data_IF_302789937040
#
_entry.id   IF_302789937040
#
_cell.length_a   1.000
_cell.length_b   1.000
_cell.length_c   1.000
_cell.angle_alpha   90.00
_cell.angle_beta   90.00
_cell.angle_gamma   90.00
#
_symmetry.space_group_name_H-M   'P 1'
#
loop_
_entity.id
_entity.type
_entity.pdbx_description
1 polymer ?
#
# COMPACT_ATOMS: atom_id res chain seq x y z
N UNK A 1 -5.33 4.54 -73.76
CA UNK A 1 -5.79 6.51 -73.94
C UNK A 1 -5.67 6.35 -72.37
N UNK A 2 -4.43 7.50 -71.82
CA UNK A 2 -4.31 7.24 -70.23
C UNK A 2 -4.51 9.29 -69.86
N UNK A 3 -5.57 9.30 -69.09
CA UNK A 3 -5.65 10.60 -68.87
C UNK A 3 -5.01 10.73 -67.44
N UNK A 4 -4.37 11.90 -67.77
CA UNK A 4 -3.79 11.93 -66.30
C UNK A 4 -4.59 13.43 -65.36
N UNK A 5 -4.90 13.68 -64.24
CA UNK A 5 -5.17 15.17 -63.86
C UNK A 5 -4.74 14.83 -62.07
N UNK A 6 -3.51 15.64 -62.58
CA UNK A 6 -2.70 16.37 -61.41
C UNK A 6 -3.51 17.25 -60.29
N UNK A 7 -3.56 17.02 -59.03
CA UNK A 7 -3.99 18.19 -58.34
C UNK A 7 -2.85 18.28 -57.08
N UNK A 8 -2.13 19.23 -57.10
CA UNK A 8 -1.48 19.41 -56.23
C UNK A 8 -1.57 20.46 -55.23
N UNK A 9 -1.10 20.77 -54.07
CA UNK A 9 -0.15 21.43 -53.27
C UNK A 9 -1.32 20.95 -51.66
N UNK A 10 -0.46 21.51 -50.56
CA UNK A 10 0.55 21.45 -49.80
C UNK A 10 0.37 20.85 -48.43
N UNK A 11 1.84 20.27 -47.69
CA UNK A 11 2.31 20.19 -46.67
C UNK A 11 3.47 19.40 -46.03
N UNK A 12 4.46 19.66 -46.26
CA UNK A 12 5.52 19.06 -45.43
C UNK A 12 5.39 19.03 -44.33
N UNK A 13 5.39 18.09 -43.42
CA UNK A 13 5.21 17.66 -41.76
C UNK A 13 6.68 17.07 -41.73
N UNK A 14 7.30 17.48 -40.70
CA UNK A 14 9.35 17.21 -40.49
C UNK A 14 8.63 15.43 -39.65
N UNK A 15 9.45 14.57 -40.38
CA UNK A 15 9.53 13.13 -39.72
C UNK A 15 10.14 13.92 -38.09
N UNK A 16 9.10 13.15 -37.51
CA UNK A 16 9.63 13.29 -35.51
C UNK A 16 9.40 11.59 -35.61
N UNK A 17 10.41 11.16 -35.22
CA UNK A 17 10.60 9.52 -34.83
C UNK A 17 10.28 9.46 -33.34
N UNK A 18 9.56 8.41 -32.50
CA UNK A 18 9.76 7.54 -31.74
C UNK A 18 9.90 7.86 -30.37
N UNK A 19 9.43 8.73 -29.55
CA UNK A 19 10.09 8.42 -28.07
C UNK A 19 8.68 7.87 -27.09
N UNK A 20 8.92 7.21 -26.27
CA UNK A 20 7.50 6.60 -25.43
C UNK A 20 6.69 6.98 -25.55
N UNK A 21 5.59 5.99 -24.97
CA UNK A 21 3.78 6.19 -24.78
C UNK A 21 4.10 5.65 -22.93
N UNK A 22 3.64 6.34 -22.51
CA UNK A 22 2.91 6.00 -21.05
C UNK A 22 3.56 6.57 -19.45
N UNK A 23 3.51 7.81 -19.41
CA UNK A 23 3.11 8.74 -17.82
C UNK A 23 1.54 8.88 -17.69
N UNK A 24 1.26 8.49 -16.20
CA UNK A 24 -0.16 9.11 -16.01
C UNK A 24 -0.20 10.82 -15.95
N UNK A 25 -1.28 11.62 -17.08
CA UNK A 25 -1.52 12.83 -16.86
C UNK A 25 -2.37 12.89 -15.56
N UNK A 26 -1.32 13.42 -14.63
CA UNK A 26 -2.34 14.39 -13.57
C UNK A 26 -1.89 15.82 -13.22
N UNK A 27 -2.93 16.21 -13.55
CA UNK A 27 -2.58 18.35 -13.92
C UNK A 27 -2.30 18.42 -12.30
N UNK A 28 -0.71 19.00 -12.55
CA UNK A 28 -0.18 20.24 -12.03
C UNK A 28 -0.90 21.69 -11.24
N UNK A 29 -1.23 22.30 -10.69
CA UNK A 29 -1.37 23.31 -10.01
C UNK A 29 -0.10 23.67 -9.66
N UNK A 30 1.01 24.78 -10.15
CA UNK A 30 2.15 25.20 -9.99
C UNK A 30 1.54 26.41 -9.16
N UNK A 31 1.72 26.87 -7.79
CA UNK A 31 2.27 27.99 -7.17
C UNK A 31 3.60 28.22 -7.21
N UNK A 32 4.25 28.85 -7.91
CA UNK A 32 5.44 29.13 -7.59
C UNK A 32 5.69 30.64 -6.71
N UNK A 33 6.62 30.15 -5.81
CA UNK A 33 7.14 31.56 -4.74
C UNK A 33 8.78 31.79 -5.23
N UNK A 34 9.07 32.49 -5.87
CA UNK A 34 10.00 33.17 -6.22
C UNK A 34 10.37 33.95 -4.97
N UNK A 35 11.60 33.65 -4.07
CA UNK A 35 12.61 34.65 -3.53
C UNK A 35 13.63 33.52 -2.71
N UNK A 36 14.71 33.82 -3.47
CA UNK A 36 16.16 34.21 -2.54
C UNK A 36 16.43 35.49 -2.10
N UNK A 37 16.72 35.93 -1.68
CA UNK A 37 17.55 35.55 -0.04
C UNK A 37 17.90 37.20 0.86
N UNK A 38 18.03 37.12 1.65
CA UNK A 38 19.80 37.35 1.76
C UNK A 38 20.24 36.46 3.70
N UNK A 39 21.35 36.34 3.71
CA UNK A 39 22.44 35.91 4.67
C UNK A 39 22.92 36.78 5.54
N UNK A 40 23.19 36.92 6.59
CA UNK A 40 24.48 37.41 7.44
C UNK A 40 23.39 38.22 8.89
N UNK A 41 23.51 38.30 9.40
CA UNK A 41 24.82 37.83 10.87
C UNK A 41 24.67 38.13 12.14
N UNK A 42 25.62 37.40 13.35
CA UNK A 42 25.76 37.77 14.62
C UNK A 42 25.25 37.26 15.79
N UNK A 43 25.74 36.52 16.48
CA UNK A 43 25.34 35.83 18.33
C UNK A 43 25.91 37.27 18.68
N UNK A 44 25.37 36.86 19.94
CA UNK A 44 25.96 37.31 21.01
C UNK A 44 25.78 36.48 22.38
N UNK A 45 26.43 36.16 23.52
CA UNK A 45 26.35 35.39 24.08
C UNK A 45 25.55 35.53 25.76
N UNK A 46 25.21 34.96 26.62
CA UNK A 46 24.97 34.42 28.13
C UNK A 46 24.24 34.96 28.48
N UNK A 47 23.17 34.32 29.38
CA UNK A 47 23.23 33.86 30.77
C UNK A 47 22.03 32.81 31.10
N UNK A 48 22.91 31.99 31.88
CA UNK A 48 21.81 30.84 32.29
C UNK A 48 20.45 30.98 33.31
N UNK A 49 19.69 30.00 33.62
CA UNK A 49 18.77 29.73 34.69
C UNK A 49 17.87 28.77 34.47
N UNK A 50 17.54 27.65 35.15
CA UNK A 50 16.56 26.75 34.92
C UNK A 50 15.57 26.74 33.77
N UNK A 51 15.42 26.16 33.19
CA UNK A 51 14.58 24.87 32.89
C UNK A 51 14.51 23.88 32.89
N UNK A 52 13.61 23.33 33.87
CA UNK A 52 13.20 22.10 34.36
C UNK A 52 13.21 21.19 33.55
N UNK A 53 13.44 19.55 33.70
CA UNK A 53 13.76 18.68 32.88
C UNK A 53 12.48 18.12 32.53
N UNK A 54 12.32 18.29 31.01
CA UNK A 54 12.01 18.15 29.86
C UNK A 54 12.43 16.60 29.49
N UNK A 55 11.70 15.38 30.37
CA UNK A 55 12.34 14.06 29.25
C UNK A 55 11.28 14.09 27.83
N UNK A 56 12.18 14.76 27.40
CA UNK A 56 12.06 14.97 25.94
C UNK A 56 12.62 13.89 24.64
N UNK A 57 11.66 13.06 25.14
CA UNK A 57 12.25 11.79 24.26
C UNK A 57 11.79 11.88 22.86
N UNK A 58 12.65 12.15 21.74
CA UNK A 58 12.11 12.26 19.91
C UNK A 58 11.08 10.83 20.13
N UNK A 59 9.78 11.94 19.51
CA UNK A 59 8.72 10.68 18.98
C UNK A 59 9.15 10.01 18.01
N UNK A 60 10.54 9.78 17.22
CA UNK A 60 11.01 8.98 16.36
C UNK A 60 12.01 8.44 16.53
N UNK A 61 12.21 7.30 16.42
CA UNK A 61 13.41 6.08 17.33
C UNK A 61 14.32 6.33 15.68
N UNK A 62 15.34 6.03 16.47
CA UNK A 62 17.27 7.01 15.84
C UNK A 62 16.92 5.80 14.83
N UNK A 63 17.82 6.30 13.76
CA UNK A 63 18.10 5.39 12.61
C UNK A 63 19.44 4.39 13.10
N UNK A 64 20.22 5.01 13.66
CA UNK A 64 21.41 4.13 13.98
C UNK A 64 21.40 3.17 14.78
N UNK A 65 19.71 2.77 15.88
CA UNK A 65 19.51 1.96 16.79
C UNK A 65 18.32 0.83 16.32
N UNK A 66 18.47 1.17 15.20
CA UNK A 66 17.96 -0.20 14.08
C UNK A 66 19.22 -0.98 13.72
N UNK A 67 18.47 -2.46 13.98
CA UNK A 67 19.44 -3.52 13.84
C UNK A 67 18.92 -4.06 12.33
N UNK A 68 20.30 -4.39 11.62
CA UNK A 68 20.06 -5.86 10.34
C UNK A 68 18.80 -6.71 10.49
N UNK A 69 19.13 -6.90 11.68
CA UNK A 69 17.92 -8.44 12.15
C UNK A 69 16.89 -7.74 11.92
N UNK A 70 16.03 -6.75 12.50
CA UNK A 70 14.82 -6.06 12.62
C UNK A 70 14.83 -5.85 11.45
N UNK A 71 15.48 -5.52 10.66
CA UNK A 71 15.37 -4.91 9.27
C UNK A 71 14.54 -6.27 8.15
N UNK A 72 15.63 -6.96 8.31
CA UNK A 72 15.20 -8.83 7.89
C UNK A 72 14.05 -8.85 8.71
N UNK A 73 13.20 -9.24 9.84
CA UNK A 73 12.62 -9.49 10.32
C UNK A 73 11.35 -9.18 10.04
N UNK A 74 11.28 -7.61 9.91
CA UNK A 74 10.44 -6.55 9.65
C UNK A 74 10.10 -6.95 7.99
N UNK A 75 11.15 -6.89 7.01
CA UNK A 75 10.70 -7.41 5.80
C UNK A 75 10.28 -8.62 5.41
N UNK A 76 10.57 -9.93 5.90
CA UNK A 76 9.65 -11.10 5.95
C UNK A 76 8.42 -11.28 6.20
N UNK A 77 8.29 -10.29 7.09
CA UNK A 77 6.55 -10.52 7.95
C UNK A 77 5.71 -9.99 6.97
N UNK A 78 6.00 -9.01 6.37
CA UNK A 78 5.64 -8.57 5.06
C UNK A 78 6.20 -9.25 3.21
N UNK A 79 6.65 -9.70 3.34
CA UNK A 79 7.00 -10.08 2.21
C UNK A 79 6.41 -10.63 1.67
N UNK A 80 5.27 -11.85 1.74
CA UNK A 80 4.48 -12.37 0.97
C UNK A 80 3.08 -11.51 0.73
N UNK A 81 3.36 -10.36 1.53
CA UNK A 81 2.16 -9.83 1.56
C UNK A 81 2.30 -8.27 0.17
N UNK A 82 3.22 -8.22 0.18
CA UNK A 82 3.75 -6.80 -0.95
C UNK A 82 3.66 -7.10 -2.30
N UNK A 83 3.02 -6.36 -3.40
CA UNK A 83 3.16 -6.38 -5.11
C UNK A 83 4.26 -5.32 -5.13
N UNK A 84 5.34 -5.48 -5.97
CA UNK A 84 6.07 -4.48 -6.85
C UNK A 84 5.29 -3.30 -7.17
N UNK A 85 5.16 -1.92 -6.78
CA UNK A 85 4.69 -1.07 -7.35
C UNK A 85 5.80 -0.43 -8.42
N UNK A 86 6.45 -0.08 -7.54
CA UNK A 86 7.02 1.19 -8.85
C UNK A 86 8.56 1.15 -8.25
N UNK A 87 9.89 1.40 -9.02
CA UNK A 87 11.20 1.48 -8.81
C UNK A 87 11.36 3.10 -8.59
N UNK A 88 12.21 3.20 -7.68
CA UNK A 88 12.93 4.88 -7.82
C UNK A 88 11.60 5.52 -7.10
N UNK A 89 10.13 5.61 -7.17
CA UNK A 89 9.30 5.97 -6.39
C UNK A 89 8.86 5.88 -4.90
N UNK A 90 8.20 6.97 -4.48
CA UNK A 90 7.84 6.44 -3.45
C UNK A 90 6.80 7.36 -3.21
N UNK A 91 5.84 6.84 -2.27
CA UNK A 91 4.44 7.50 -2.45
C UNK A 91 3.91 6.86 -0.90
N UNK A 92 2.85 8.27 -0.54
CA UNK A 92 2.28 7.95 0.76
C UNK A 92 1.56 6.79 0.45
N UNK A 93 1.35 6.01 1.87
CA UNK A 93 0.62 4.24 1.91
C UNK A 93 1.41 3.07 0.84
N UNK A 94 2.47 3.56 1.04
CA UNK A 94 2.95 2.14 -0.31
C UNK A 94 4.51 2.10 1.31
N UNK A 95 4.84 0.58 1.00
CA UNK A 95 5.84 0.16 1.91
C UNK A 95 7.43 -0.01 0.90
N UNK A 96 8.02 0.62 1.38
CA UNK A 96 9.05 1.26 0.85
C UNK A 96 10.48 0.67 1.24
N UNK A 97 11.53 0.14 0.29
CA UNK A 97 12.41 -0.36 0.77
C UNK A 97 13.74 0.87 -0.09
N UNK A 98 14.53 1.01 1.42
CA UNK A 98 15.22 2.52 0.79
C UNK A 98 16.77 1.97 0.85
N UNK A 99 17.89 2.26 0.11
CA UNK A 99 19.12 2.16 0.56
C UNK A 99 19.51 3.53 1.35
N UNK A 100 20.18 2.81 2.16
CA UNK A 100 20.72 4.03 3.26
C UNK A 100 22.08 4.49 2.77
N UNK A 101 22.64 5.70 3.02
CA UNK A 101 23.63 6.28 3.31
C UNK A 101 24.51 5.41 3.99
N UNK A 102 25.66 4.60 3.52
CA UNK A 102 26.86 4.09 4.98
C UNK A 102 27.16 5.04 5.87
N UNK A 103 26.94 5.20 6.88
CA UNK A 103 27.72 5.98 8.16
C UNK A 103 28.08 5.07 8.89
N UNK A 104 29.48 5.69 9.59
CA UNK A 104 30.18 4.79 10.62
C UNK A 104 29.88 3.97 11.41
N UNK A 105 28.62 4.26 11.78
CA UNK A 105 27.78 4.48 13.13
C UNK A 105 27.22 2.96 12.97
N UNK A 106 27.15 1.67 12.46
CA UNK A 106 27.22 0.50 12.77
C UNK A 106 25.17 0.30 11.72
N UNK A 107 24.50 1.90 11.28
CA UNK A 107 23.43 1.64 10.57
C UNK A 107 23.23 0.84 9.73
N UNK A 108 21.82 0.11 9.36
CA UNK A 108 21.58 -0.64 8.11
C UNK A 108 21.47 -0.02 6.89
N UNK A 109 22.24 -0.88 5.50
CA UNK A 109 22.32 -0.75 4.34
C UNK A 109 21.15 -0.17 3.84
N UNK A 110 19.90 -0.75 4.47
CA UNK A 110 18.54 -0.54 4.13
C UNK A 110 17.39 -0.52 5.05
N UNK A 111 16.87 0.30 4.69
CA UNK A 111 15.46 0.51 5.76
C UNK A 111 14.19 -0.07 5.12
N UNK A 112 13.31 -0.88 5.69
CA UNK A 112 11.81 -0.62 5.19
C UNK A 112 11.13 -0.64 6.07
N UNK A 113 9.94 0.35 5.20
CA UNK A 113 8.29 0.41 6.09
C UNK A 113 7.98 1.14 5.51
N UNK A 114 6.36 1.25 6.17
CA UNK A 114 4.98 1.87 5.21
C UNK A 114 5.43 3.40 5.70
N UNK A 115 5.69 4.36 4.52
CA UNK A 115 5.21 5.37 4.65
C UNK A 115 3.85 6.46 4.53
N UNK A 116 3.86 7.14 5.57
CA UNK A 116 2.81 8.09 6.46
C UNK A 116 3.05 9.50 5.74
N UNK A 117 4.14 9.70 5.96
CA UNK A 117 4.03 11.40 4.88
C UNK A 117 5.56 11.27 3.86
N UNK A 118 5.41 11.98 2.80
CA UNK A 118 6.25 12.51 2.26
C UNK A 118 6.54 14.09 2.00
N UNK A 119 7.39 14.78 1.60
CA UNK A 119 7.81 16.25 1.35
C UNK A 119 8.85 16.23 0.62
N UNK A 120 8.84 17.42 -0.69
CA UNK A 120 7.62 18.15 -0.76
C UNK A 120 6.01 17.33 -1.72
N UNK A 121 6.41 15.74 -2.53
CA UNK A 121 5.54 15.62 -2.83
C UNK A 121 5.63 13.52 -2.96
N UNK A 122 4.39 12.98 -3.25
CA UNK A 122 4.92 11.41 -3.74
C UNK A 122 5.49 11.80 -5.38
N UNK A 123 6.50 10.76 -5.16
CA UNK A 123 7.09 11.07 -6.53
C UNK A 123 8.28 10.42 -6.68
N UNK A 124 9.10 10.40 -7.87
CA UNK A 124 10.81 10.17 -7.58
C UNK A 124 10.83 10.73 -6.54
N UNK A 125 12.12 9.43 -5.83
CA UNK A 125 13.15 9.53 -4.75
C UNK A 125 14.37 10.80 -4.86
N UNK A 126 14.53 11.58 -6.04
CA UNK A 126 15.32 12.69 -6.20
C UNK A 126 14.30 13.96 -6.05
N UNK A 127 13.26 13.27 -5.83
CA UNK A 127 12.33 14.87 -5.34
C UNK A 127 12.07 14.74 -3.72
N UNK A 128 12.52 13.99 -2.82
CA UNK A 128 12.00 13.77 -1.78
C UNK A 128 13.22 14.58 -1.08
N UNK A 129 12.79 15.32 0.09
CA UNK A 129 13.45 15.92 0.77
C UNK A 129 13.70 15.65 2.63
N UNK A 130 12.15 14.91 3.07
CA UNK A 130 11.59 14.59 4.13
C UNK A 130 10.70 13.41 3.66
N UNK A 131 10.62 12.12 4.84
CA UNK A 131 9.83 10.97 4.60
C UNK A 131 9.68 10.05 5.89
N UNK A 132 8.72 10.32 6.39
CA UNK A 132 7.77 9.63 7.17
C UNK A 132 7.92 8.09 7.72
N UNK A 133 8.53 6.66 8.24
CA UNK A 133 7.80 5.51 7.81
C UNK A 133 7.54 4.90 9.46
N UNK A 134 6.52 4.53 9.08
CA UNK A 134 6.44 3.34 10.33
C UNK A 134 7.04 2.26 10.13
N UNK A 135 8.07 1.88 10.62
CA UNK A 135 8.76 0.43 10.79
C UNK A 135 8.28 -0.68 11.25
N UNK A 136 7.91 -1.47 10.91
CA UNK A 136 6.71 -2.41 11.40
C UNK A 136 7.46 -3.19 12.35
N UNK A 137 7.23 -3.79 13.36
CA UNK A 137 7.63 -4.79 14.54
C UNK A 137 6.79 -5.98 14.82
N UNK A 138 7.14 -7.38 14.58
CA UNK A 138 6.31 -8.24 15.53
C UNK A 138 5.70 -8.23 16.71
N UNK A 139 4.11 -8.58 16.67
CA UNK A 139 3.27 -8.17 17.91
C UNK A 139 4.30 -6.95 18.75
N UNK A 140 4.17 -5.67 18.42
CA UNK A 140 4.39 -4.84 18.53
C UNK A 140 4.01 -3.35 17.40
N UNK A 141 3.32 -2.75 18.25
CA UNK A 141 3.19 -1.19 17.91
C UNK A 141 4.66 -1.12 16.82
N UNK A 142 4.52 -0.18 15.82
CA UNK A 142 5.18 -0.05 14.37
C UNK A 142 6.08 1.27 14.93
N UNK A 143 7.14 1.34 15.22
CA UNK A 143 8.19 2.32 15.27
C UNK A 143 8.10 3.49 14.23
N UNK A 144 8.17 4.73 14.69
CA UNK A 144 8.20 5.71 13.95
C UNK A 144 9.47 6.55 13.87
N UNK A 145 9.73 6.51 11.87
CA UNK A 145 11.27 6.74 11.84
C UNK A 145 11.11 8.45 10.33
N UNK A 146 11.84 9.14 10.81
CA UNK A 146 12.08 10.39 9.98
C UNK A 146 13.45 9.89 9.42
N UNK A 147 13.13 10.13 7.93
CA UNK A 147 14.42 10.03 7.07
C UNK A 147 14.45 11.50 6.14
N UNK A 148 15.67 11.86 6.19
CA UNK A 148 16.23 13.12 5.51
C UNK A 148 17.04 12.18 4.65
N UNK A 149 17.19 13.55 3.20
CA UNK A 149 17.29 13.01 1.62
C UNK A 149 18.68 12.53 2.23
N UNK A 150 19.23 13.49 2.85
CA UNK A 150 20.67 13.09 2.91
C UNK A 150 21.27 11.56 4.09
N UNK A 151 20.03 11.05 3.92
CA UNK A 151 20.15 9.81 4.79
C UNK A 151 20.27 8.40 2.98
N UNK A 152 19.61 8.81 2.79
CA UNK A 152 18.80 8.10 1.24
C UNK A 152 20.53 7.51 0.26
N UNK A 153 20.44 6.73 -0.26
CA UNK A 153 22.12 6.49 -1.08
C UNK A 153 21.32 6.49 -2.60
N UNK A 154 21.06 7.29 -2.72
CA UNK A 154 20.71 7.54 -4.36
C UNK A 154 21.80 7.11 -5.55
N UNK A 155 23.08 7.00 -4.82
CA UNK A 155 24.17 6.26 -5.67
C UNK A 155 24.63 4.80 -5.83
N UNK A 156 23.58 3.95 -4.68
CA UNK A 156 23.73 2.97 -4.20
C UNK A 156 23.20 1.73 -5.48
N UNK A 157 23.79 0.34 -6.19
CA UNK A 157 23.44 -0.38 -6.55
C UNK A 157 22.55 -0.80 -6.41
N UNK A 158 21.74 -0.96 -5.31
CA UNK A 158 20.25 -0.89 -4.83
C UNK A 158 19.67 -0.18 -5.14
N UNK A 159 18.29 -0.08 -6.08
CA UNK A 159 17.11 0.99 -6.31
C UNK A 159 16.03 1.00 -5.26
N UNK A 160 15.35 2.50 -5.19
CA UNK A 160 14.23 1.93 -3.87
C UNK A 160 13.56 1.17 -4.82
N UNK A 161 12.77 0.59 -3.89
CA UNK A 161 11.55 -0.52 -4.14
C UNK A 161 9.96 0.12 -3.97
N UNK A 162 9.38 0.95 -4.26
CA UNK A 162 7.99 0.79 -3.80
C UNK A 162 6.83 -0.38 -3.73
N UNK A 163 6.00 -0.97 -2.99
CA UNK A 163 4.97 -2.08 -2.89
C UNK A 163 3.72 -1.47 -2.78
N UNK A 164 2.47 -2.26 -3.15
CA UNK A 164 1.83 -2.50 -2.78
C UNK A 164 1.11 -3.32 -1.89
N UNK A 165 0.74 -3.08 -1.01
CA UNK A 165 -0.61 -4.07 -0.03
C UNK A 165 -1.46 -5.49 -0.77
N UNK A 166 -1.09 -6.13 -0.69
CA UNK A 166 -1.81 -7.26 -1.60
C UNK A 166 -2.85 -7.41 -0.68
N UNK A 167 -3.68 -7.24 -1.80
CA UNK A 167 -5.65 -7.87 -1.33
C UNK A 167 -5.80 -8.95 -1.92
N UNK A 168 -6.25 -10.42 -1.43
CA UNK A 168 -6.91 -11.35 -1.84
C UNK A 168 -8.26 -11.18 -2.25
N UNK A 169 -8.95 -11.00 -3.51
CA UNK A 169 -10.08 -10.69 -3.68
C UNK A 169 -11.03 -11.92 -4.57
N UNK A 170 -11.93 -13.03 -3.94
CA UNK A 170 -12.20 -13.80 -4.78
C UNK A 170 -14.10 -12.93 -4.75
N UNK A 171 -14.26 -12.73 -6.43
CA UNK A 171 -15.32 -11.87 -6.60
C UNK A 171 -15.80 -13.04 -8.04
N UNK A 172 -17.18 -12.22 -7.96
CA UNK A 172 -17.63 -12.96 -9.67
C UNK A 172 -17.64 -11.84 -10.55
N UNK A 173 -17.55 -12.17 -11.72
CA UNK A 173 -16.93 -11.59 -12.95
C UNK A 173 -17.56 -10.38 -13.26
N UNK A 174 -19.00 -9.85 -12.41
CA UNK A 174 -19.65 -8.89 -12.72
C UNK A 174 -19.10 -8.19 -11.29
N UNK A 175 -18.64 -8.49 -9.61
CA UNK A 175 -18.04 -7.72 -9.17
C UNK A 175 -16.66 -7.17 -9.22
N UNK A 176 -16.13 -7.88 -10.10
CA UNK A 176 -14.55 -7.42 -10.55
C UNK A 176 -14.78 -6.34 -11.28
N UNK A 177 -15.93 -6.38 -12.37
CA UNK A 177 -15.68 -5.54 -13.58
C UNK A 177 -15.81 -3.62 -12.80
N UNK A 178 -16.58 -3.90 -11.76
CA UNK A 178 -17.07 -2.94 -11.06
C UNK A 178 -16.00 -2.10 -9.89
N UNK A 179 -14.41 -3.16 -9.36
CA UNK A 179 -13.01 -2.57 -9.01
C UNK A 179 -12.65 -2.19 -9.74
N UNK A 180 -12.73 -2.63 -11.20
CA UNK A 180 -11.91 -2.67 -12.34
C UNK A 180 -11.88 -0.70 -12.67
N UNK A 181 -13.18 -0.32 -12.43
CA UNK A 181 -13.46 1.26 -12.81
C UNK A 181 -12.87 2.15 -11.84
N UNK A 182 -12.36 1.49 -10.44
CA UNK A 182 -12.07 1.86 -8.78
C UNK A 182 -10.42 1.36 -8.67
N UNK A 183 -9.48 1.14 -9.65
CA UNK A 183 -8.23 0.25 -8.70
C UNK A 183 -6.83 1.02 -9.15
N UNK A 184 -7.61 2.54 -9.51
CA UNK A 184 -6.48 3.66 -8.88
C UNK A 184 -6.98 4.60 -7.95
N UNK A 185 -7.85 3.99 -7.54
CA UNK A 185 -8.85 4.64 -5.61
C UNK A 185 -7.81 3.25 -4.90
N UNK A 186 -7.56 2.14 -5.05
CA UNK A 186 -6.83 1.36 -4.37
C UNK A 186 -5.27 1.73 -4.30
N UNK A 187 -4.74 1.45 -5.53
CA UNK A 187 -3.36 2.43 -5.56
C UNK A 187 -3.05 3.43 -5.27
N UNK A 188 -3.78 4.62 -5.13
CA UNK A 188 -3.50 5.52 -4.49
C UNK A 188 -3.78 5.50 -2.90
N UNK A 189 -4.46 3.96 -2.23
CA UNK A 189 -4.76 3.93 -0.83
C UNK A 189 -3.69 3.13 -0.72
N UNK A 190 -2.73 2.66 -1.39
CA UNK A 190 -1.41 1.56 -0.90
C UNK A 190 -1.91 0.18 -1.73
N UNK A 191 -2.83 -0.20 -2.23
CA UNK A 191 -3.69 -1.61 -2.54
C UNK A 191 -3.51 -1.94 -4.10
N UNK A 192 -3.16 -3.47 -3.66
CA UNK A 192 -3.20 -4.08 -5.09
C UNK A 192 -4.45 -5.24 -4.77
N UNK A 193 -5.13 -4.70 -5.65
CA UNK A 193 -6.63 -5.79 -6.14
C UNK A 193 -5.90 -7.24 -6.57
N UNK A 194 -5.53 -8.41 -6.03
CA UNK A 194 -5.59 -9.87 -6.47
C UNK A 194 -6.43 -10.81 -6.92
N UNK A 195 -7.10 -10.52 -7.74
CA UNK A 195 -8.78 -10.95 -8.11
C UNK A 195 -8.20 -12.72 -8.29
N UNK A 196 -8.83 -13.69 -7.83
CA UNK A 196 -8.91 -15.21 -8.34
C UNK A 196 -10.12 -15.67 -7.94
N UNK A 197 -10.91 -15.80 -9.15
CA UNK A 197 -12.48 -16.23 -8.42
C UNK A 197 -12.40 -18.02 -8.52
N UNK A 198 -11.27 -18.65 -8.52
CA UNK A 198 -11.04 -20.12 -8.07
C UNK A 198 -11.32 -20.15 -6.45
N UNK A 199 -11.04 -21.42 -6.33
CA UNK A 199 -11.31 -21.90 -4.29
C UNK A 199 -10.06 -22.10 -4.08
N UNK A 200 -9.34 -22.81 -5.03
CA UNK A 200 -7.88 -24.23 -4.73
C UNK A 200 -7.24 -23.59 -3.75
N UNK A 201 -6.99 -22.35 -3.86
CA UNK A 201 -6.01 -21.45 -2.87
C UNK A 201 -6.26 -21.72 -1.84
N UNK A 202 -7.90 -21.10 -1.01
CA UNK A 202 -8.28 -21.57 0.10
C UNK A 202 -8.27 -22.53 0.70
N UNK A 203 -8.71 -23.64 -0.30
CA UNK A 203 -9.04 -24.83 0.25
C UNK A 203 -7.52 -25.45 0.84
N UNK A 204 -6.47 -25.41 -0.29
CA UNK A 204 -4.89 -26.06 0.39
C UNK A 204 -4.59 -25.02 1.29
N UNK A 205 -4.56 -23.67 1.77
CA UNK A 205 -4.36 -22.60 3.02
C UNK A 205 -4.85 -23.93 4.07
N UNK A 206 -3.66 -23.74 4.90
CA UNK A 206 -3.66 -24.67 6.14
C UNK A 206 -2.38 -23.83 7.32
N UNK A 207 -2.90 -24.03 8.28
CA UNK A 207 -1.91 -23.36 9.32
C UNK A 207 -0.39 -23.71 9.21
N UNK A 208 0.50 -24.39 8.15
CA UNK A 208 1.66 -24.42 7.93
C UNK A 208 2.14 -23.18 6.99
N UNK A 209 0.75 -23.22 5.62
CA UNK A 209 1.27 -22.02 4.98
C UNK A 209 0.36 -20.53 4.62
N UNK A 210 -0.45 -20.63 5.90
CA UNK A 210 -1.11 -19.46 5.59
C UNK A 210 -0.60 -18.14 5.47
N UNK A 211 0.77 -17.63 6.13
CA UNK A 211 1.04 -17.09 6.60
C UNK A 211 1.53 -16.29 5.07
N UNK A 212 2.16 -17.21 4.10
CA UNK A 212 2.40 -16.90 2.77
C UNK A 212 0.97 -16.62 1.91
N UNK A 213 -0.15 -16.67 2.41
CA UNK A 213 -1.10 -15.62 1.70
C UNK A 213 -1.46 -14.49 2.25
N UNK A 214 -2.21 -13.46 1.59
CA UNK A 214 -2.57 -12.73 1.98
C UNK A 214 -3.12 -12.47 3.15
N UNK A 215 -3.19 -11.23 4.02
CA UNK A 215 -3.57 -10.74 5.27
C UNK A 215 -5.36 -10.30 5.00
N UNK A 216 -5.45 -9.66 4.06
CA UNK A 216 -6.52 -8.66 3.45
C UNK A 216 -7.47 -9.92 2.28
N UNK A 217 -8.78 -9.99 3.10
CA UNK A 217 -9.18 -10.83 2.30
C UNK A 217 -10.50 -10.31 1.55
N UNK A 218 -11.06 -9.49 0.57
CA UNK A 218 -12.28 -9.30 0.03
C UNK A 218 -12.93 -10.44 -0.65
N UNK A 219 -14.33 -10.85 -0.07
CA UNK A 219 -15.24 -12.12 -0.60
C UNK A 219 -16.39 -11.44 -1.06
N UNK A 220 -16.60 -11.84 -2.32
CA UNK A 220 -17.51 -11.25 -2.76
C UNK A 220 -19.07 -12.19 -2.33
N UNK A 221 -20.17 -11.77 -2.11
CA UNK A 221 -21.45 -12.15 -1.75
C UNK A 221 -21.75 -13.85 -2.40
N UNK A 222 -21.54 -13.00 -4.15
CA UNK A 222 -21.84 -13.54 -5.50
C UNK A 222 -21.09 -14.35 -5.66
N UNK A 223 -19.47 -14.69 -5.46
CA UNK A 223 -18.74 -15.61 -5.76
C UNK A 223 -18.62 -16.70 -4.64
N UNK A 224 -19.31 -16.71 -3.40
CA UNK A 224 -19.57 -17.70 -2.38
C UNK A 224 -20.97 -17.90 -2.99
N UNK A 225 -22.04 -17.73 -3.57
CA UNK A 225 -23.21 -17.97 -4.01
C UNK A 225 -22.75 -18.83 -5.02
N UNK A 226 -21.81 -19.12 -5.71
CA UNK A 226 -21.37 -19.55 -6.83
C UNK A 226 -20.83 -20.70 -6.76
N UNK A 227 -19.78 -20.67 -5.87
CA UNK A 227 -19.55 -22.37 -4.78
C UNK A 227 -20.30 -23.11 -5.15
N UNK A 228 -20.04 -24.40 -6.05
CA UNK A 228 -20.82 -25.77 -5.81
C UNK A 228 -21.31 -26.00 -4.45
N UNK A 229 -22.49 -26.48 -4.71
CA UNK A 229 -23.31 -27.11 -3.11
C UNK A 229 -22.11 -28.38 -2.66
N UNK A 230 -21.69 -28.69 -3.23
CA UNK A 230 -20.48 -30.35 -3.18
C UNK A 230 -18.98 -30.00 -1.99
N UNK A 231 -18.88 -28.24 -2.29
CA UNK A 231 -17.60 -27.82 -2.00
C UNK A 231 -18.26 -26.47 -0.92
N UNK A 232 -19.13 -26.31 -0.65
CA UNK A 232 -19.64 -24.83 -0.02
C UNK A 232 -19.51 -25.07 1.71
N UNK A 233 -19.53 -26.65 2.18
CA UNK A 233 -18.93 -26.63 3.67
C UNK A 233 -17.59 -26.61 3.59
N UNK A 234 -16.90 -26.90 2.89
CA UNK A 234 -15.55 -27.04 2.87
C UNK A 234 -14.85 -25.24 2.87
N UNK A 235 -15.54 -24.45 1.84
CA UNK A 235 -15.40 -22.99 1.48
C UNK A 235 -15.48 -22.19 2.84
N UNK A 236 -16.89 -22.76 3.58
CA UNK A 236 -17.28 -22.13 4.85
C UNK A 236 -16.82 -22.26 6.07
N UNK A 237 -16.20 -24.04 6.29
CA UNK A 237 -15.32 -24.37 7.19
C UNK A 237 -14.14 -23.63 6.98
N UNK A 238 -13.33 -23.22 5.81
CA UNK A 238 -12.32 -22.66 5.36
C UNK A 238 -12.20 -20.95 6.07
N UNK A 239 -13.27 -20.36 5.36
CA UNK A 239 -13.11 -18.76 6.02
C UNK A 239 -13.38 -18.80 7.39
N UNK A 240 -13.89 -19.64 8.35
CA UNK A 240 -13.80 -19.72 9.89
C UNK A 240 -12.63 -20.33 10.10
N UNK A 241 -11.83 -20.81 9.53
CA UNK A 241 -10.44 -21.02 10.34
C UNK A 241 -9.49 -20.08 9.78
N UNK A 242 -9.49 -19.00 8.63
CA UNK A 242 -8.90 -17.71 8.42
C UNK A 242 -9.12 -16.53 9.30
N UNK A 243 -10.39 -16.47 9.57
CA UNK A 243 -10.56 -16.05 10.91
C UNK A 243 -9.66 -16.46 12.40
N UNK A 244 -9.70 -17.34 12.21
CA UNK A 244 -9.16 -17.66 13.81
C UNK A 244 -7.71 -17.58 13.25
N UNK A 245 -6.91 -17.76 12.54
CA UNK A 245 -5.92 -17.53 11.94
C UNK A 245 -5.19 -16.06 12.12
N UNK A 246 -6.25 -15.00 12.14
CA UNK A 246 -6.27 -13.59 12.29
C UNK A 246 -6.11 -13.28 11.22
N UNK A 247 -6.73 -13.33 10.03
CA UNK A 247 -6.98 -13.18 8.38
C UNK A 247 -8.36 -12.02 8.72
N UNK A 248 -8.28 -11.28 8.23
CA UNK A 248 -9.34 -10.11 7.67
C UNK A 248 -10.11 -10.27 6.68
N UNK A 249 -11.33 -10.27 6.68
CA UNK A 249 -12.01 -10.93 5.32
C UNK A 249 -13.26 -9.70 5.62
N UNK A 250 -13.43 -8.83 4.33
CA UNK A 250 -14.63 -7.74 4.08
C UNK A 250 -15.26 -9.28 3.27
N UNK A 251 -16.96 -8.52 3.56
CA UNK A 251 -17.82 -9.06 2.50
C UNK A 251 -18.36 -8.38 1.67
N UNK A 252 -17.86 -8.05 0.41
CA UNK A 252 -18.29 -7.54 -1.07
C UNK A 252 -19.91 -7.84 -0.88
N UNK A 253 -20.72 -7.10 -0.67
CA UNK A 253 -22.39 -7.23 -0.87
C UNK A 253 -22.90 -5.93 -1.45
N UNK A 254 -22.52 -5.93 -2.58
CA UNK A 254 -23.64 -4.78 -3.28
C UNK A 254 -24.86 -4.44 -3.45
N UNK A 255 -25.09 -3.40 -3.43
CA UNK A 255 -26.37 -2.79 -3.09
C UNK A 255 -27.82 -3.21 -4.39
N UNK A 256 -26.60 -3.53 -5.56
CA UNK A 256 -27.86 -3.97 -6.63
C UNK A 256 -27.87 -5.64 -6.65
N UNK A 257 -27.08 -6.04 -5.63
CA UNK A 257 -27.26 -7.71 -5.43
C UNK A 257 -28.68 -8.12 -5.10
N UNK A 258 -29.50 -8.78 -5.56
CA UNK A 258 -30.73 -9.62 -4.70
C UNK A 258 -30.41 -9.94 -3.58
N UNK A 259 -31.51 -9.80 -2.92
CA UNK A 259 -31.66 -10.29 -1.17
C UNK A 259 -32.03 -11.65 -1.00
N UNK A 260 -31.86 -12.71 -2.22
CA UNK A 260 -32.01 -13.95 -2.17
C UNK A 260 -30.62 -14.70 -1.90
N UNK A 261 -29.63 -13.52 -2.82
CA UNK A 261 -28.07 -13.79 -2.32
C UNK A 261 -27.82 -13.27 -0.83
N UNK A 262 -27.84 -14.63 0.00
CA UNK A 262 -26.61 -14.89 1.55
C UNK A 262 -25.79 -13.86 1.33
N UNK A 263 -25.38 -12.96 2.23
CA UNK A 263 -24.09 -12.50 2.72
C UNK A 263 -23.42 -13.31 3.57
N UNK A 264 -22.26 -12.98 3.21
CA UNK A 264 -20.91 -14.11 3.96
C UNK A 264 -21.03 -14.32 5.12
N UNK A 265 -21.37 -13.12 5.80
CA UNK A 265 -21.54 -12.96 7.36
C UNK A 265 -22.65 -13.76 7.72
N UNK A 266 -24.16 -13.84 6.88
CA UNK A 266 -25.26 -14.76 6.84
C UNK A 266 -24.57 -16.48 6.54
N UNK A 267 -24.14 -16.51 5.42
CA UNK A 267 -23.41 -17.90 5.45
C UNK A 267 -22.46 -18.42 6.55
N UNK A 268 -21.78 -18.13 7.18
CA UNK A 268 -20.61 -18.14 8.10
C UNK A 268 -21.51 -18.53 9.67
N UNK A 269 -22.54 -17.97 9.44
CA UNK A 269 -23.60 -17.64 10.93
C UNK A 269 -23.06 -16.52 12.13
N UNK A 270 -22.45 -15.61 11.23
CA UNK A 270 -21.62 -14.79 12.12
C UNK A 270 -22.68 -13.59 12.56
N UNK A 271 -23.15 -12.93 13.32
CA UNK A 271 -24.33 -12.56 13.85
C UNK A 271 -23.50 -11.67 14.78
N UNK A 272 -23.96 -10.34 13.98
CA UNK A 272 -23.85 -8.91 14.38
C UNK A 272 -23.44 -8.48 15.98
N UNK A 273 -22.61 -7.79 16.88
CA UNK A 273 -22.44 -7.85 17.95
C UNK A 273 -22.52 -9.19 19.02
N UNK A 274 -22.95 -10.44 18.24
CA UNK A 274 -22.87 -11.83 18.94
C UNK A 274 -21.82 -12.94 18.43
N UNK A 275 -20.82 -12.09 17.49
CA UNK A 275 -19.80 -12.64 17.07
C UNK A 275 -18.47 -11.84 16.90
N UNK A 276 -17.29 -12.30 17.70
CA UNK A 276 -16.43 -11.69 17.71
C UNK A 276 -15.64 -11.11 16.27
N UNK A 277 -16.06 -12.14 15.16
CA UNK A 277 -15.32 -11.71 13.71
C UNK A 277 -16.70 -11.43 12.91
N UNK A 278 -17.30 -10.52 13.27
CA UNK A 278 -18.57 -9.99 12.20
C UNK A 278 -17.87 -9.11 11.13
N UNK A 279 -17.81 -9.45 10.01
CA UNK A 279 -17.63 -9.65 8.89
C UNK A 279 -18.00 -7.94 8.55
N UNK A 280 -17.22 -6.71 7.86
CA UNK A 280 -17.55 -5.51 7.32
C UNK A 280 -18.19 -6.06 6.11
N UNK A 281 -19.24 -5.26 5.81
CA UNK A 281 -20.27 -5.37 4.62
C UNK A 281 -19.89 -4.19 3.85
N UNK A 282 -19.37 -3.70 2.68
CA UNK A 282 -19.33 -2.55 1.88
C UNK A 282 -19.76 -2.99 0.78
N UNK A 283 -20.94 -1.37 0.33
CA UNK A 283 -21.71 -2.01 -0.58
C UNK A 283 -21.06 -1.65 -2.04
N UNK A 284 -20.22 -1.08 -2.23
CA UNK A 284 -18.94 -0.12 -3.61
C UNK A 284 -17.84 -0.41 -2.95
N UNK A 285 -17.10 -0.15 -4.66
CA UNK A 285 -15.55 -0.10 -4.20
C UNK A 285 -15.25 0.95 -3.61
N UNK A 286 -15.38 2.37 -3.94
CA UNK A 286 -15.16 3.55 -2.96
C UNK A 286 -15.14 3.06 -1.26
N UNK A 287 -16.63 2.96 -0.78
CA UNK A 287 -16.54 2.25 0.52
C UNK A 287 -15.57 1.02 0.75
N UNK A 288 -15.08 0.17 -0.28
CA UNK A 288 -14.45 -0.61 0.25
C UNK A 288 -13.04 -0.45 0.16
N UNK A 289 -12.62 0.58 -0.50
CA UNK A 289 -10.85 1.35 -0.30
C UNK A 289 -10.81 1.93 0.88
N UNK A 290 -11.88 2.47 1.58
CA UNK A 290 -12.41 2.94 2.49
C UNK A 290 -12.01 2.45 4.01
N UNK A 291 -12.58 1.75 4.13
CA UNK A 291 -12.97 0.39 5.13
C UNK A 291 -11.57 -0.60 4.92
N UNK A 292 -10.88 -0.71 3.96
CA UNK A 292 -9.45 -1.71 3.82
C UNK A 292 -8.70 -0.30 4.39
N UNK A 293 -8.09 0.31 4.08
CA UNK A 293 -7.50 1.81 4.43
C UNK A 293 -7.32 1.44 5.86
N UNK A 294 -8.50 1.63 6.65
CA UNK A 294 -8.80 2.08 7.61
C UNK A 294 -8.51 0.96 8.59
N UNK A 295 -8.86 -0.58 8.43
CA UNK A 295 -8.59 -1.49 8.86
C UNK A 295 -7.09 -1.99 9.04
N UNK A 296 -6.72 -1.84 7.68
CA UNK A 296 -5.25 -1.97 7.61
C UNK A 296 -3.97 -1.15 8.72
N UNK A 297 -4.61 0.13 8.39
CA UNK A 297 -3.98 1.45 9.88
C UNK A 297 -4.02 0.79 11.39
N UNK A 298 -5.28 0.64 11.56
CA UNK A 298 -5.28 0.11 12.76
C UNK A 298 -4.67 -1.33 13.64
N UNK A 299 -4.23 -2.38 12.34
CA UNK A 299 -3.47 -3.28 12.27
C UNK A 299 -2.46 -2.82 12.58
N UNK A 300 -1.46 -2.12 11.67
CA UNK A 300 -0.54 -1.75 11.17
C UNK A 300 -0.28 -1.22 12.84
N UNK A 301 -0.90 -0.41 13.33
CA UNK A 301 -0.78 0.12 14.69
C UNK A 301 -0.41 -0.43 15.68
N UNK A 302 -1.28 -1.60 15.51
CA UNK A 302 -1.49 -2.73 17.01
C UNK A 302 -0.53 -3.60 16.62
N UNK A 303 0.21 -3.54 15.69
CA UNK A 303 1.79 -4.78 15.49
C UNK A 303 0.61 -5.93 14.76
N UNK A 304 1.56 -6.75 13.39
CA UNK A 304 1.23 -7.54 12.76
C UNK A 304 1.75 -9.13 13.68
N UNK A 305 0.99 -9.74 14.05
CA UNK A 305 0.90 -11.16 14.86
C UNK A 305 0.35 -12.21 14.15
#
# INVERSE_FOLDING_TARGET
MTLETVLHLPFSLPRLLRAQANEPEQGYHWVGKTSEPPRTSRLPADQGGQKDGREGGSKYRPLGSITLGEVEQATKLFEHQLIPAHVNWIAKNHFCRLPLKRIRDGRPLVIFGYVTSCFPSDGHIENVEDLELLFPRKGAPPDLIRLHRDDISLYSQRTVQSHYLRVGVKASAAEEAEFAASEEMFHAKGFHLNFDRGYYDLLDMNEQNQSAHPHLYLIGSRWLASVPESMYFEITTRLKEMLGWGKVIFNYHPDWLPKEVHTVNRALGLKYKLTKHYLTEPETPPQTAGIIAVEFEERLKQGFG
#
